data_IF_571729065466
#
_entry.id   IF_571729065466
#
_cell.length_a   1.000
_cell.length_b   1.000
_cell.length_c   1.000
_cell.angle_alpha   90.00
_cell.angle_beta   90.00
_cell.angle_gamma   90.00
#
_symmetry.space_group_name_H-M   'P 1'
#
loop_
_entity.id
_entity.type
_entity.pdbx_description
1 polymer ?
#
# COMPACT_ATOMS: atom_id res chain seq x y z
N UNK A 1 13.60 -16.70 -22.05
CA UNK A 1 13.74 -15.58 -21.29
C UNK A 1 12.73 -14.66 -21.23
N UNK A 2 12.59 -15.24 -19.67
CA UNK A 2 11.38 -14.56 -18.93
C UNK A 2 11.04 -13.08 -18.63
N UNK A 3 10.19 -12.95 -19.21
CA UNK A 3 9.29 -11.31 -18.91
C UNK A 3 8.80 -11.14 -17.72
N UNK A 4 9.82 -10.49 -16.75
CA UNK A 4 9.14 -9.66 -15.37
C UNK A 4 8.15 -8.48 -15.81
N UNK A 5 6.81 -9.03 -15.47
CA UNK A 5 5.94 -8.21 -15.39
C UNK A 5 5.63 -7.74 -14.50
N UNK A 6 6.28 -6.76 -14.17
CA UNK A 6 5.77 -5.77 -12.88
C UNK A 6 4.85 -4.78 -12.88
N UNK A 7 3.78 -5.21 -13.06
CA UNK A 7 2.53 -4.43 -13.40
C UNK A 7 2.11 -3.94 -12.02
N UNK A 8 2.01 -2.15 -12.16
CA UNK A 8 1.10 -1.51 -10.60
C UNK A 8 2.39 -0.80 -10.07
N UNK A 9 3.51 -1.02 -10.06
CA UNK A 9 4.19 0.06 -8.88
C UNK A 9 4.17 1.63 -10.33
N UNK A 10 2.89 2.93 -9.86
CA UNK A 10 3.80 3.78 -10.00
C UNK A 10 3.95 4.33 -9.23
N UNK A 11 5.58 4.21 -9.64
CA UNK A 11 6.52 5.12 -8.73
C UNK A 11 6.62 6.29 -9.43
N UNK A 12 5.81 7.51 -9.12
CA UNK A 12 6.10 8.52 -9.46
C UNK A 12 8.02 9.11 -10.00
N UNK A 13 8.32 8.48 -10.72
CA UNK A 13 9.49 8.91 -10.69
C UNK A 13 9.47 10.33 -11.78
N UNK A 14 9.90 11.41 -11.01
CA UNK A 14 9.95 12.51 -11.28
C UNK A 14 10.27 13.33 -9.80
N UNK A 15 11.28 13.04 -9.25
CA UNK A 15 12.16 14.37 -8.44
C UNK A 15 13.02 13.79 -7.95
N UNK A 16 14.07 14.52 -8.53
CA UNK A 16 15.72 14.12 -8.36
C UNK A 16 15.47 15.25 -7.38
N UNK A 17 15.42 14.60 -6.08
CA UNK A 17 16.24 16.31 -4.82
C UNK A 17 16.90 15.41 -3.93
N UNK A 18 18.18 15.98 -4.05
CA UNK A 18 19.29 15.77 -3.66
C UNK A 18 19.42 15.77 -2.46
N UNK A 19 18.32 15.81 -1.18
CA UNK A 19 17.81 16.27 -0.19
C UNK A 19 17.72 14.99 0.84
N UNK A 20 18.77 14.35 1.26
CA UNK A 20 18.66 13.32 2.65
C UNK A 20 17.51 12.94 2.87
N UNK A 21 16.59 11.55 1.95
CA UNK A 21 15.97 11.03 2.04
C UNK A 21 15.80 9.77 2.87
N UNK A 22 15.60 9.96 4.08
CA UNK A 22 15.81 8.32 5.12
C UNK A 22 15.07 7.11 4.18
N UNK A 23 15.93 6.10 4.39
CA UNK A 23 15.79 4.81 3.43
C UNK A 23 14.26 4.31 3.62
N UNK A 24 13.86 4.10 2.24
CA UNK A 24 12.52 3.71 2.47
C UNK A 24 12.39 2.48 2.98
N UNK A 25 11.18 2.34 3.56
CA UNK A 25 10.68 1.14 3.82
C UNK A 25 10.12 0.49 2.95
N UNK A 26 9.38 -0.91 3.25
CA UNK A 26 8.85 -1.93 3.10
C UNK A 26 7.51 -2.29 3.37
N UNK A 27 6.55 -1.94 2.47
CA UNK A 27 5.02 -2.23 3.08
C UNK A 27 4.52 -3.36 2.41
N UNK A 28 4.49 -4.99 2.81
CA UNK A 28 4.02 -6.19 2.12
C UNK A 28 1.96 -5.91 2.33
N UNK A 29 1.47 -5.69 1.13
CA UNK A 29 0.10 -5.43 1.59
C UNK A 29 -0.16 -6.63 1.23
N UNK A 30 -1.07 -8.22 1.75
CA UNK A 30 -1.83 -8.96 1.36
C UNK A 30 -2.60 -9.02 2.10
N UNK A 31 -3.85 -9.71 1.04
CA UNK A 31 -5.68 -10.08 1.06
C UNK A 31 -5.76 -11.81 1.20
N UNK A 32 -6.45 -12.12 2.11
CA UNK A 32 -6.95 -13.41 1.93
C UNK A 32 -8.07 -13.36 0.56
N UNK A 33 -8.66 -12.31 0.70
CA UNK A 33 -9.97 -12.12 -0.78
C UNK A 33 -9.66 -11.06 -1.73
N UNK A 34 -10.08 -11.62 -2.67
CA UNK A 34 -10.11 -9.95 -3.95
C UNK A 34 -10.92 -9.38 -3.40
N UNK A 35 -10.40 -8.22 -3.59
CA UNK A 35 -11.26 -6.96 -3.36
C UNK A 35 -10.31 -5.35 -4.15
N UNK A 36 -11.44 -4.79 -3.48
CA UNK A 36 -10.85 -3.39 -3.83
C UNK A 36 -10.56 -2.47 -2.83
N UNK A 37 -9.42 -1.63 -2.62
CA UNK A 37 -8.38 -1.03 -1.92
C UNK A 37 -7.88 -0.46 -1.75
N UNK A 38 -7.12 0.68 -1.33
CA UNK A 38 -6.01 1.33 -1.31
C UNK A 38 -5.31 1.78 -0.33
N UNK A 39 -4.03 1.96 -0.19
CA UNK A 39 -3.00 2.94 0.79
C UNK A 39 -3.35 4.32 1.09
N UNK A 40 -3.27 4.93 2.08
CA UNK A 40 -3.65 6.56 2.43
C UNK A 40 -2.38 6.62 3.03
N UNK A 41 -1.90 7.46 2.62
CA UNK A 41 -0.56 8.45 3.65
C UNK A 41 -1.16 9.47 4.34
N UNK A 42 -0.70 9.39 5.80
CA UNK A 42 -1.85 10.88 6.85
C UNK A 42 -0.78 11.13 7.00
N UNK A 43 -0.77 12.52 5.85
CA UNK A 43 0.34 14.00 6.40
C UNK A 43 -0.09 15.14 6.71
N UNK A 44 0.15 15.76 7.68
CA UNK A 44 0.08 17.08 8.04
C UNK A 44 -1.74 17.03 8.37
N UNK A 45 -2.16 16.08 8.61
CA UNK A 45 -3.47 15.78 9.14
C UNK A 45 -4.67 14.92 7.83
N UNK A 46 -4.23 15.12 6.20
CA UNK A 46 -4.59 15.10 5.30
C UNK A 46 -4.23 13.64 4.78
N UNK A 47 -5.67 12.71 4.37
CA UNK A 47 -5.34 11.49 3.91
C UNK A 47 -4.73 11.61 1.81
N UNK A 48 -3.54 11.07 1.82
CA UNK A 48 -3.53 11.08 0.51
C UNK A 48 -3.63 10.19 0.03
N UNK A 49 -4.11 8.98 -1.17
CA UNK A 49 -4.28 8.25 -1.58
C UNK A 49 -2.95 7.62 -2.37
N UNK A 50 -2.37 7.09 -1.58
CA UNK A 50 -0.92 6.74 -2.79
C UNK A 50 -1.15 5.46 -3.57
N UNK A 51 -1.48 4.54 -3.22
CA UNK A 51 -2.02 3.33 -3.92
C UNK A 51 -3.57 3.34 -3.62
N UNK A 52 -3.69 2.05 -5.19
CA UNK A 52 -5.01 1.33 -4.98
C UNK A 52 -4.49 0.02 -5.71
N UNK A 53 -5.23 -1.18 -4.89
CA UNK A 53 -5.38 -2.14 -4.97
C UNK A 53 -6.68 -2.43 -5.10
N UNK A 54 -6.90 -3.51 -6.81
CA UNK A 54 -8.07 -3.99 -6.90
C UNK A 54 -7.78 -4.86 -8.36
N UNK A 55 -9.25 -5.94 -8.74
CA UNK A 55 -9.28 -6.71 -8.91
C UNK A 55 -8.63 -7.92 -9.04
N UNK A 56 -8.81 -8.29 -7.85
CA UNK A 56 -7.73 -9.83 -7.64
C UNK A 56 -6.99 -9.77 -7.28
N UNK A 57 -5.83 -8.52 -7.18
CA UNK A 57 -4.82 -8.66 -6.06
C UNK A 57 -4.69 -9.20 -4.92
N UNK A 58 -4.05 -9.86 -4.24
CA UNK A 58 -3.95 -10.49 -2.71
C UNK A 58 -3.08 -10.80 -2.30
N UNK A 59 -1.54 -9.65 -3.10
CA UNK A 59 -0.13 -9.35 -2.65
C UNK A 59 0.42 -8.22 -3.00
N UNK A 60 0.37 -7.38 -3.10
CA UNK A 60 1.41 -6.05 -2.94
C UNK A 60 2.21 -5.61 -2.14
N UNK A 61 3.41 -5.61 -2.97
CA UNK A 61 4.76 -5.10 -2.10
C UNK A 61 4.84 -3.45 -2.70
N UNK A 62 5.36 -2.63 -1.82
CA UNK A 62 5.34 -1.17 -1.81
C UNK A 62 6.56 -0.84 -1.04
N UNK A 63 7.46 -0.10 -1.82
CA UNK A 63 8.65 0.82 -0.98
C UNK A 63 8.06 2.17 -0.73
N UNK A 64 7.46 2.14 0.35
CA UNK A 64 7.03 3.44 0.87
C UNK A 64 7.82 4.45 1.96
N UNK A 65 8.06 5.82 1.75
CA UNK A 65 8.76 6.40 2.86
C UNK A 65 8.38 6.38 4.28
N UNK A 66 9.63 6.58 5.05
CA UNK A 66 8.95 6.37 7.33
C UNK A 66 7.48 7.41 7.27
N UNK A 67 6.48 6.85 7.54
CA UNK A 67 5.26 7.61 7.73
C UNK A 67 4.56 6.98 8.22
N UNK A 68 3.06 7.52 8.82
CA UNK A 68 2.13 6.68 9.70
C UNK A 68 0.91 6.40 8.19
N UNK A 69 1.15 5.64 7.70
CA UNK A 69 -0.09 4.76 6.51
C UNK A 69 -1.76 4.45 7.00
N UNK A 70 -2.35 4.48 6.32
CA UNK A 70 -3.64 3.62 6.07
C UNK A 70 -4.39 3.11 5.38
N UNK A 71 -3.95 1.27 5.50
CA UNK A 71 -4.83 0.75 4.22
C UNK A 71 -6.25 0.41 4.58
N UNK A 72 -6.85 0.67 3.52
CA UNK A 72 -8.22 0.54 3.57
C UNK A 72 -8.83 -0.39 2.21
N UNK A 73 -9.43 -1.62 3.01
CA UNK A 73 -9.26 -2.75 2.01
C UNK A 73 -11.11 -3.08 1.79
N UNK A 74 -11.93 -3.27 0.74
CA UNK A 74 -12.95 -3.55 1.15
C UNK A 74 -13.42 -4.97 0.42
N UNK A 75 -13.06 -6.62 0.67
CA UNK A 75 -13.34 -7.65 -0.20
C UNK A 75 -14.81 -7.82 -1.14
N UNK A 76 -14.71 -7.93 -2.64
CA UNK A 76 -15.51 -8.54 -2.78
C UNK A 76 -16.55 -9.58 -3.22
N UNK A 77 -16.11 -10.83 -2.07
CA UNK A 77 -17.41 -11.56 -1.71
C UNK A 77 -18.00 -11.25 -0.88
N UNK A 78 -17.91 -9.83 0.13
CA UNK A 78 -18.75 -9.35 1.14
C UNK A 78 -20.04 -8.89 0.56
N UNK A 79 -20.97 -10.28 0.75
CA UNK A 79 -22.80 -9.96 0.36
C UNK A 79 -22.95 -9.16 1.42
N UNK A 80 -22.60 -8.59 2.28
CA UNK A 80 -23.05 -7.34 2.69
C UNK A 80 -22.12 -5.99 2.94
N UNK A 81 -22.71 -5.00 2.56
CA UNK A 81 -21.77 -3.73 2.28
C UNK A 81 -21.02 -3.16 3.90
N UNK A 82 -21.30 -3.78 4.76
CA UNK A 82 -20.66 -3.10 5.83
C UNK A 82 -18.98 -3.44 6.23
N UNK A 83 -18.20 -4.45 5.74
CA UNK A 83 -17.18 -5.46 5.79
C UNK A 83 -16.26 -4.44 5.15
N UNK A 84 -15.48 -3.06 5.50
CA UNK A 84 -14.82 -2.09 5.28
C UNK A 84 -13.53 -2.81 5.96
N UNK A 85 -12.48 -3.30 5.61
CA UNK A 85 -11.55 -3.01 7.22
C UNK A 85 -10.21 -1.91 6.41
N UNK A 86 -10.03 -1.72 7.74
CA UNK A 86 -9.12 -0.39 8.05
C UNK A 86 -7.93 -0.41 8.82
N UNK A 87 -6.88 -0.39 8.50
CA UNK A 87 -5.49 -1.10 9.24
C UNK A 87 -4.44 0.01 9.18
N UNK A 88 -4.24 0.84 10.04
CA UNK A 88 -3.30 1.94 10.28
C UNK A 88 -1.94 0.92 10.48
N UNK A 89 -0.76 1.77 10.16
CA UNK A 89 0.38 1.08 10.14
C UNK A 89 1.40 2.18 9.74
N UNK A 90 2.27 1.86 10.37
CA UNK A 90 3.58 2.88 10.43
C UNK A 90 4.76 2.08 10.25
N UNK A 91 5.12 2.89 8.72
CA UNK A 91 6.55 2.62 8.55
C UNK A 91 7.99 3.11 8.74
N UNK A 92 8.86 2.27 8.96
CA UNK A 92 10.07 2.79 9.49
C UNK A 92 11.23 2.39 8.34
N UNK A 93 12.11 3.12 8.51
CA UNK A 93 13.25 3.33 7.42
C UNK A 93 14.18 2.07 7.91
N UNK A 94 14.20 1.19 6.54
CA UNK A 94 14.83 0.20 6.92
C UNK A 94 14.30 -1.48 7.27
N UNK A 95 13.03 -1.29 7.92
CA UNK A 95 12.03 -2.41 7.74
C UNK A 95 11.30 -2.40 6.86
N UNK A 96 11.19 -3.51 7.11
CA UNK A 96 9.80 -4.51 6.49
C UNK A 96 8.98 -4.92 6.83
N UNK A 97 7.27 -4.17 7.16
CA UNK A 97 6.25 -4.83 7.45
C UNK A 97 5.18 -5.29 6.41
N UNK A 98 4.58 -6.19 7.54
CA UNK A 98 3.51 -6.67 6.33
C UNK A 98 2.39 -7.18 7.62
N UNK A 99 1.13 -5.83 6.18
CA UNK A 99 -0.38 -5.50 6.44
C UNK A 99 -1.06 -6.67 6.03
N UNK A 100 -1.31 -7.62 7.04
CA UNK A 100 -2.32 -8.64 5.96
C UNK A 100 -4.03 -8.08 6.88
N UNK A 101 -4.50 -8.86 5.43
CA UNK A 101 -6.43 -7.16 5.50
C UNK A 101 -6.76 -9.06 5.59
N UNK A 102 -7.48 -9.33 6.79
CA UNK A 102 -7.85 -10.68 6.25
C UNK A 102 -9.60 -10.04 7.23
#
# INVERSE_FOLDING_TARGET
>A
MPRTKIKGIQVSQDKKTSLQIPNPGMASITSVYPGVGGVFEIRNGRMNKIYSFGGGVLRDVLAMQPGSYKAIFRPNKATQSELTIEKTFIIESDKSIIVKLN
#
